data_IF_244064025391
#
_entry.id   IF_244064025391
#
_cell.length_a   1.000
_cell.length_b   1.000
_cell.length_c   1.000
_cell.angle_alpha   90.00
_cell.angle_beta   90.00
_cell.angle_gamma   90.00
#
_symmetry.space_group_name_H-M   'P 1'
#
loop_
_entity.id
_entity.type
_entity.pdbx_description
1 polymer ?
#
# COMPACT_ATOMS: atom_id res chain seq x y z
N UNK A 1 2.56 19.25 -11.32
CA UNK A 1 2.85 18.13 -10.24
C UNK A 1 1.79 17.44 -10.36
N UNK A 2 0.48 17.72 -9.39
CA UNK A 2 -0.58 16.45 -9.60
C UNK A 2 -0.94 15.81 -10.65
N UNK A 3 -0.85 16.48 -11.74
CA UNK A 3 -1.02 16.05 -13.29
C UNK A 3 0.30 15.43 -13.61
N UNK A 4 1.47 15.84 -13.52
CA UNK A 4 2.77 15.35 -13.81
C UNK A 4 2.76 13.85 -12.90
N UNK A 5 2.22 13.25 -11.63
CA UNK A 5 2.38 12.40 -10.65
C UNK A 5 1.52 11.33 -11.39
N UNK A 6 0.44 11.57 -11.76
CA UNK A 6 -0.80 11.17 -12.79
C UNK A 6 -0.64 10.34 -13.69
N UNK A 7 0.32 10.82 -14.69
CA UNK A 7 0.98 11.01 -16.13
C UNK A 7 2.25 9.95 -15.55
N UNK A 8 2.83 10.02 -14.93
CA UNK A 8 4.13 9.01 -14.67
C UNK A 8 3.54 7.84 -13.89
N UNK A 9 2.49 7.84 -13.15
CA UNK A 9 1.95 6.38 -12.45
C UNK A 9 1.13 5.54 -14.01
N UNK A 10 0.49 6.56 -15.15
CA UNK A 10 -0.53 6.16 -15.85
C UNK A 10 0.63 5.64 -16.90
N UNK A 11 2.01 6.25 -17.34
CA UNK A 11 2.88 5.84 -18.07
C UNK A 11 3.63 4.18 -17.46
N UNK A 12 4.31 4.40 -16.00
CA UNK A 12 4.23 3.12 -15.49
C UNK A 12 3.59 1.57 -15.83
N UNK A 13 2.01 2.04 -16.06
CA UNK A 13 0.90 0.77 -15.67
C UNK A 13 1.17 0.56 -17.23
N UNK A 14 1.12 1.43 -18.77
CA UNK A 14 1.44 0.87 -19.60
C UNK A 14 2.46 0.50 -20.47
N UNK A 15 3.36 1.14 -20.20
CA UNK A 15 4.92 1.14 -20.41
C UNK A 15 5.56 -0.75 -20.64
N UNK A 16 5.83 -1.10 -21.56
CA UNK A 16 6.96 -2.58 -21.56
C UNK A 16 8.25 -2.04 -20.62
N UNK A 17 8.42 -3.33 -19.71
CA UNK A 17 9.55 -3.17 -19.00
C UNK A 17 11.10 -2.25 -19.55
N UNK A 18 11.26 -2.44 -20.81
CA UNK A 18 12.81 -2.09 -21.17
C UNK A 18 12.71 -0.18 -21.02
N UNK A 19 11.35 -0.46 -21.20
CA UNK A 19 11.21 1.67 -21.36
C UNK A 19 11.02 2.14 -20.09
N UNK A 20 10.70 1.45 -18.95
CA UNK A 20 10.18 1.44 -17.59
C UNK A 20 11.33 1.09 -16.53
N UNK A 21 12.15 0.77 -16.92
CA UNK A 21 13.64 0.43 -16.11
C UNK A 21 14.38 2.20 -15.97
N UNK A 22 14.41 2.72 -17.36
CA UNK A 22 15.18 4.15 -17.60
C UNK A 22 14.08 5.26 -17.00
N UNK A 23 13.06 5.11 -17.63
CA UNK A 23 11.84 6.11 -17.08
C UNK A 23 11.78 5.87 -15.60
N UNK A 24 12.09 4.62 -14.44
CA UNK A 24 11.66 4.77 -13.16
C UNK A 24 13.13 5.33 -12.26
N UNK A 25 14.02 5.36 -13.03
CA UNK A 25 15.12 5.98 -12.59
C UNK A 25 15.09 7.55 -12.50
N UNK A 26 14.83 8.01 -13.96
CA UNK A 26 14.81 9.97 -14.41
C UNK A 26 13.78 10.19 -13.22
N UNK A 27 12.61 9.80 -13.11
CA UNK A 27 11.67 9.09 -12.04
C UNK A 27 11.67 10.09 -10.73
N UNK A 28 12.79 8.78 -10.04
CA UNK A 28 14.02 8.99 -9.27
C UNK A 28 14.40 10.05 -9.10
N UNK A 29 15.30 10.21 -9.82
CA UNK A 29 15.90 11.70 -9.79
C UNK A 29 15.47 12.82 -9.41
N UNK A 30 14.03 13.04 -10.20
CA UNK A 30 13.30 14.14 -9.95
C UNK A 30 12.65 13.82 -9.11
N UNK A 31 12.02 13.05 -8.17
CA UNK A 31 11.20 12.98 -7.10
C UNK A 31 12.06 13.04 -6.07
N UNK A 32 13.84 12.77 -6.06
CA UNK A 32 14.25 13.09 -5.01
C UNK A 32 15.06 14.21 -4.98
N UNK A 33 14.62 15.10 -6.02
CA UNK A 33 14.96 16.92 -5.67
C UNK A 33 13.43 17.42 -5.11
N UNK A 34 12.73 17.01 -5.16
CA UNK A 34 11.44 17.40 -4.64
C UNK A 34 11.38 16.77 -3.09
N UNK A 35 11.81 15.58 -2.90
CA UNK A 35 11.60 14.99 -1.58
C UNK A 35 12.37 13.94 -0.89
N UNK A 36 13.94 14.46 -0.42
CA UNK A 36 14.88 13.67 -0.47
C UNK A 36 14.38 12.22 0.54
N UNK A 37 13.27 12.48 1.45
CA UNK A 37 12.65 11.25 2.33
C UNK A 37 12.15 10.56 1.27
N UNK A 38 12.10 10.77 0.02
CA UNK A 38 11.71 9.12 -0.54
C UNK A 38 12.55 8.86 -0.74
N UNK A 39 14.03 8.17 -0.44
CA UNK A 39 15.13 7.50 -0.56
C UNK A 39 15.21 7.22 0.44
N UNK A 40 14.71 7.04 1.44
CA UNK A 40 14.46 6.37 2.47
C UNK A 40 13.54 4.94 1.85
N UNK A 41 12.94 4.93 1.03
CA UNK A 41 12.27 3.93 1.07
C UNK A 41 12.93 2.61 0.40
N UNK A 42 14.52 3.07 -0.07
CA UNK A 42 15.07 2.26 -0.62
C UNK A 42 15.94 1.32 0.99
N UNK A 43 16.28 2.34 1.72
CA UNK A 43 16.72 1.49 3.00
C UNK A 43 16.37 0.56 3.81
N UNK A 44 14.55 0.32 3.55
CA UNK A 44 13.94 -0.31 3.87
C UNK A 44 14.13 -1.87 3.81
N UNK A 45 14.37 -2.35 4.96
CA UNK A 45 14.99 -4.28 4.98
C UNK A 45 13.70 -4.61 4.03
N UNK A 46 12.32 -4.29 4.05
CA UNK A 46 11.52 -4.99 3.33
C UNK A 46 11.56 -4.90 1.86
N UNK A 47 12.19 -3.77 1.43
CA UNK A 47 12.51 -3.68 -0.13
C UNK A 47 13.22 -4.66 -0.47
N UNK A 48 14.31 -4.51 -0.12
CA UNK A 48 15.61 -5.60 -0.24
C UNK A 48 15.14 -6.68 -0.37
N UNK A 49 14.28 -7.41 0.64
CA UNK A 49 13.54 -8.75 -0.05
C UNK A 49 12.89 -8.72 -0.75
N UNK A 50 11.65 -8.20 -0.74
CA UNK A 50 11.12 -7.76 -2.54
C UNK A 50 11.84 -8.07 -3.44
N UNK A 51 12.98 -7.28 -3.24
CA UNK A 51 13.50 -7.01 -4.61
C UNK A 51 14.28 -8.29 -4.50
N UNK A 52 14.94 -9.36 -3.83
CA UNK A 52 15.67 -10.53 -3.56
C UNK A 52 14.48 -11.66 -4.41
N UNK A 53 13.64 -11.57 -3.83
CA UNK A 53 12.17 -12.80 -4.12
C UNK A 53 11.97 -12.08 -5.70
N UNK A 54 11.49 -10.88 -6.25
CA UNK A 54 11.04 -10.63 -7.97
C UNK A 54 12.16 -10.88 -8.89
N UNK A 55 13.68 -10.25 -7.91
CA UNK A 55 14.24 -9.78 -9.37
C UNK A 55 15.83 -11.16 -9.57
N UNK A 56 15.80 -12.10 -8.01
CA UNK A 56 16.62 -12.97 -8.36
C UNK A 56 16.49 -13.93 -8.08
N UNK A 57 15.35 -14.45 -7.31
CA UNK A 57 14.59 -16.09 -6.85
C UNK A 57 13.70 -15.80 -8.45
N UNK A 58 13.33 -15.57 -8.14
CA UNK A 58 12.25 -15.46 -10.01
C UNK A 58 12.50 -15.81 -10.95
N UNK A 59 13.98 -15.43 -11.32
CA UNK A 59 13.75 -15.74 -13.00
C UNK A 59 15.47 -17.19 -12.61
N UNK A 60 15.37 -16.96 -11.72
CA UNK A 60 15.79 -18.98 -11.16
C UNK A 60 15.30 -19.86 -11.28
N UNK A 61 13.59 -19.75 -11.33
CA UNK A 61 12.88 -20.71 -11.18
C UNK A 61 11.46 -20.67 -12.89
N UNK A 62 11.67 -19.06 -12.77
CA UNK A 62 10.93 -19.26 -14.41
C UNK A 62 11.17 -18.99 -15.17
N UNK A 63 11.00 -19.03 -16.59
CA UNK A 63 11.39 -19.24 -17.84
C UNK A 63 12.33 -20.05 -18.79
N UNK A 64 12.50 -19.91 -19.74
CA UNK A 64 13.88 -20.26 -20.65
C UNK A 64 15.27 -20.11 -20.00
N UNK A 65 15.82 -21.56 -19.44
CA UNK A 65 17.11 -21.12 -19.14
C UNK A 65 18.10 -20.97 -19.88
N UNK A 66 18.46 -19.78 -20.35
CA UNK A 66 19.00 -19.91 -21.59
C UNK A 66 20.16 -19.01 -21.40
N UNK A 67 20.96 -18.51 -20.15
CA UNK A 67 22.01 -18.30 -19.31
C UNK A 67 22.42 -18.50 -18.08
N UNK A 68 23.81 -18.17 -17.92
CA UNK A 68 24.68 -19.01 -16.67
C UNK A 68 25.47 -18.20 -16.40
N UNK A 69 25.14 -17.94 -15.21
CA UNK A 69 25.71 -17.28 -14.18
C UNK A 69 26.51 -17.91 -12.62
N UNK A 70 27.70 -17.80 -12.77
CA UNK A 70 28.75 -18.56 -11.37
C UNK A 70 27.58 -19.92 -11.24
N UNK A 71 28.03 -20.56 -12.83
CA UNK A 71 27.72 -21.96 -12.26
C UNK A 71 25.64 -21.92 -12.11
N UNK A 72 25.11 -21.31 -12.15
CA UNK A 72 23.89 -20.97 -11.62
C UNK A 72 22.96 -20.82 -12.76
N UNK A 73 22.01 -21.42 -13.66
CA UNK A 73 21.07 -21.03 -14.75
C UNK A 73 19.95 -20.27 -14.40
N UNK A 74 19.63 -19.30 -15.40
CA UNK A 74 18.45 -18.24 -15.39
C UNK A 74 18.14 -17.67 -16.19
N UNK A 75 16.73 -17.23 -16.36
CA UNK A 75 15.70 -16.71 -17.56
C UNK A 75 16.05 -15.17 -17.21
N UNK A 76 17.10 -14.79 -18.78
CA UNK A 76 17.65 -13.08 -18.88
C UNK A 76 16.17 -12.59 -19.31
N UNK A 77 14.76 -12.93 -20.03
CA UNK A 77 13.58 -12.75 -19.93
C UNK A 77 12.97 -12.06 -18.75
N UNK A 78 13.04 -13.38 -17.75
CA UNK A 78 12.25 -13.32 -16.39
C UNK A 78 12.86 -12.04 -15.46
N UNK A 79 14.13 -12.04 -15.56
CA UNK A 79 15.25 -11.12 -14.65
C UNK A 79 14.64 -9.56 -14.99
N UNK A 80 14.44 -9.39 -16.74
CA UNK A 80 14.13 -7.94 -16.63
C UNK A 80 12.98 -7.74 -16.71
N UNK A 81 11.68 -9.04 -16.84
CA UNK A 81 10.43 -8.75 -16.70
C UNK A 81 10.32 -8.72 -15.09
N UNK A 82 11.10 -9.31 -14.20
CA UNK A 82 11.06 -9.34 -12.52
C UNK A 82 11.39 -7.56 -12.38
N UNK A 83 12.72 -7.28 -12.64
CA UNK A 83 13.44 -5.82 -12.86
C UNK A 83 12.38 -4.66 -13.48
N UNK A 84 11.51 -4.89 -13.80
CA UNK A 84 11.06 -3.93 -14.68
C UNK A 84 8.85 -4.15 -13.97
N UNK A 85 8.33 -5.21 -12.74
CA UNK A 85 8.09 -5.32 -12.14
C UNK A 85 8.53 -4.18 -11.00
N UNK A 86 9.31 -4.56 -10.63
CA UNK A 86 9.57 -3.96 -9.19
C UNK A 86 9.87 -2.26 -9.42
N UNK A 87 10.55 -1.65 -10.42
CA UNK A 87 10.50 -0.54 -11.13
C UNK A 87 9.57 0.35 -11.07
N UNK A 88 8.24 -0.92 -11.36
CA UNK A 88 6.57 -0.04 -11.55
C UNK A 88 6.55 0.12 -10.38
N UNK A 89 6.74 -0.95 -9.34
CA UNK A 89 6.60 -0.67 -8.25
C UNK A 89 6.63 0.18 -7.16
N UNK A 90 8.22 0.53 -7.42
CA UNK A 90 8.98 1.51 -6.76
C UNK A 90 8.29 2.91 -7.34
N UNK A 91 8.10 3.44 -8.71
CA UNK A 91 7.40 4.11 -9.19
C UNK A 91 6.07 4.63 -8.34
N UNK A 92 5.03 3.75 -8.88
CA UNK A 92 3.90 4.03 -8.26
C UNK A 92 3.73 4.23 -6.95
N UNK A 93 4.59 3.44 -5.60
CA UNK A 93 4.42 3.97 -4.34
C UNK A 93 5.79 5.28 -4.08
N UNK A 94 6.64 5.38 -4.83
CA UNK A 94 6.72 6.63 -4.69
C UNK A 94 5.57 8.22 -4.67
N UNK A 95 5.30 7.73 -6.11
CA UNK A 95 3.97 8.64 -6.64
C UNK A 95 3.17 8.79 -5.46
N UNK A 96 2.09 7.93 -4.79
CA UNK A 96 1.28 8.19 -3.55
C UNK A 96 1.71 8.01 -2.40
N UNK A 97 3.53 7.75 -2.31
CA UNK A 97 3.94 8.92 -1.16
C UNK A 97 4.08 10.56 -1.73
N UNK A 98 4.54 10.47 -2.69
CA UNK A 98 4.59 12.14 -2.82
C UNK A 98 3.19 12.40 -2.84
N UNK A 99 1.85 12.25 -3.45
CA UNK A 99 0.86 12.60 -3.17
C UNK A 99 0.28 12.49 -2.11
N UNK A 100 0.31 11.86 -1.17
CA UNK A 100 -0.27 11.51 0.03
C UNK A 100 0.58 12.85 1.16
N UNK A 101 1.88 13.42 0.64
CA UNK A 101 2.59 14.15 1.85
C UNK A 101 2.19 15.10 0.90
N UNK A 102 2.03 15.56 -0.27
CA UNK A 102 1.39 17.14 -0.89
C UNK A 102 0.35 17.23 -1.09
N UNK A 103 -0.92 16.41 -0.90
CA UNK A 103 -2.28 16.91 -0.69
C UNK A 103 -3.00 16.79 0.53
N UNK A 104 -3.86 18.34 0.53
CA UNK A 104 -4.15 18.86 1.59
C UNK A 104 -5.53 17.89 1.88
N UNK A 105 -6.43 17.30 2.94
CA UNK A 105 -7.52 16.91 3.04
C UNK A 105 -8.63 17.55 2.35
N UNK A 106 -8.66 19.02 2.32
CA UNK A 106 -9.71 19.42 1.03
C UNK A 106 -9.50 19.26 -0.29
N UNK A 107 -8.28 19.23 -0.55
CA UNK A 107 -8.25 18.61 -2.27
C UNK A 107 -8.33 17.37 -2.15
N UNK A 108 -8.40 16.28 -1.49
CA UNK A 108 -8.83 15.07 -1.16
C UNK A 108 -10.48 14.91 -1.69
N UNK A 109 -11.02 15.96 -0.56
CA UNK A 109 -12.20 15.99 -0.42
C UNK A 109 -13.18 16.41 -1.60
N UNK A 110 -12.40 17.37 -2.22
CA UNK A 110 -13.17 18.25 -3.79
C UNK A 110 -12.72 17.28 -4.70
N UNK A 111 -11.59 16.12 -4.93
CA UNK A 111 -11.15 15.40 -5.86
C UNK A 111 -12.82 14.17 -5.79
N UNK A 112 -13.10 13.72 -4.23
CA UNK A 112 -13.94 12.57 -4.49
C UNK A 112 -15.37 13.35 -4.85
N UNK A 113 -15.85 14.86 -4.36
CA UNK A 113 -16.98 15.38 -4.84
C UNK A 113 -17.37 15.64 -6.04
N UNK A 114 -16.37 15.81 -6.95
CA UNK A 114 -16.17 15.92 -8.09
C UNK A 114 -16.23 14.83 -8.93
N UNK A 115 -16.34 13.14 -8.50
CA UNK A 115 -16.21 11.72 -8.30
C UNK A 115 -17.94 11.54 -8.49
N UNK A 116 -18.47 12.13 -8.08
CA UNK A 116 -20.08 12.17 -7.26
C UNK A 116 -20.30 11.19 -5.75
N UNK A 117 -18.92 10.78 -5.00
CA UNK A 117 -19.32 10.68 -3.74
C UNK A 117 -19.63 12.16 -2.79
N UNK A 118 -20.45 12.58 -2.61
CA UNK A 118 -21.24 13.67 -1.94
C UNK A 118 -21.01 13.73 -0.60
N UNK A 119 -21.27 12.72 0.04
CA UNK A 119 -21.31 12.45 1.26
C UNK A 119 -19.61 11.27 2.35
N UNK A 120 -18.34 11.39 0.90
CA UNK A 120 -17.37 11.14 0.90
C UNK A 120 -16.82 11.86 2.55
N UNK A 121 -17.31 13.03 3.25
CA UNK A 121 -16.72 14.08 4.36
C UNK A 121 -17.50 13.40 5.62
N UNK A 122 -18.57 12.99 5.22
CA UNK A 122 -19.53 12.30 6.84
C UNK A 122 -18.95 10.30 7.13
N UNK A 123 -18.43 9.65 5.60
CA UNK A 123 -18.26 8.64 6.05
C UNK A 123 -16.93 8.66 6.47
N UNK A 124 -15.79 9.65 6.06
CA UNK A 124 -14.54 9.82 6.61
C UNK A 124 -14.47 10.13 7.76
N UNK A 125 -15.17 10.90 8.72
CA UNK A 125 -15.34 11.95 9.61
C UNK A 125 -15.85 10.52 10.48
N UNK A 126 -16.79 9.76 10.23
CA UNK A 126 -16.99 9.01 11.19
C UNK A 126 -16.39 7.87 11.27
N UNK A 127 -15.29 7.25 9.97
CA UNK A 127 -14.16 6.46 9.83
C UNK A 127 -13.21 7.16 11.24
N UNK A 128 -12.70 8.04 11.04
CA UNK A 128 -11.76 8.90 11.83
C UNK A 128 -12.41 8.95 13.56
N UNK A 129 -13.06 8.66 13.78
CA UNK A 129 -13.97 8.46 14.83
C UNK A 129 -13.53 7.65 15.57
N UNK A 130 -14.35 6.35 14.94
CA UNK A 130 -14.31 5.01 14.82
C UNK A 130 -12.88 4.33 15.17
N UNK A 131 -11.88 4.67 14.04
CA UNK A 131 -10.44 4.15 14.17
C UNK A 131 -9.30 4.06 15.19
N UNK A 132 -9.68 4.64 16.13
CA UNK A 132 -8.95 4.70 17.47
C UNK A 132 -9.28 3.34 18.11
N UNK A 133 -10.90 3.40 18.37
CA UNK A 133 -11.45 2.20 19.09
C UNK A 133 -11.28 0.94 18.29
N UNK A 134 -11.46 0.80 17.29
CA UNK A 134 -10.99 -0.21 16.24
C UNK A 134 -9.63 -0.30 16.79
N UNK A 135 -8.70 0.41 16.73
CA UNK A 135 -7.27 0.31 17.08
C UNK A 135 -6.58 -0.31 18.54
N UNK A 136 -7.54 0.23 19.47
CA UNK A 136 -7.60 -0.23 20.80
C UNK A 136 -7.87 -1.42 20.87
N UNK A 137 -9.44 -1.79 20.21
CA UNK A 137 -9.53 -3.54 20.38
C UNK A 137 -8.81 -4.74 19.50
N UNK A 138 -8.64 -4.06 18.54
CA UNK A 138 -7.34 -4.64 17.72
C UNK A 138 -6.06 -5.19 18.75
N UNK A 139 -5.68 -4.08 19.29
CA UNK A 139 -4.52 -4.49 20.17
C UNK A 139 -4.68 -5.29 21.54
N UNK A 140 -6.07 -5.27 21.92
CA UNK A 140 -6.54 -6.03 23.01
C UNK A 140 -6.84 -7.51 22.56
N UNK A 141 -7.26 -7.70 21.28
CA UNK A 141 -7.51 -9.13 20.59
C UNK A 141 -5.81 -9.77 20.43
N UNK A 142 -5.03 -8.84 20.02
CA UNK A 142 -3.70 -9.21 19.38
C UNK A 142 -2.94 -9.68 21.02
N UNK A 143 -3.20 -8.77 22.12
CA UNK A 143 -2.60 -9.15 23.11
C UNK A 143 -2.92 -10.23 23.93
N UNK A 144 -4.04 -10.69 23.73
CA UNK A 144 -5.07 -11.86 24.23
C UNK A 144 -4.77 -12.99 23.61
N UNK A 145 -4.33 -13.17 22.12
CA UNK A 145 -3.95 -14.14 21.33
C UNK A 145 -2.14 -13.96 21.22
N UNK A 146 -1.40 -14.34 22.17
CA UNK A 146 -0.24 -14.28 21.61
C UNK A 146 0.41 -15.38 21.32
N UNK A 147 -0.48 -16.19 20.84
CA UNK A 147 0.29 -17.28 20.04
C UNK A 147 -0.43 -16.95 18.57
N UNK A 148 0.43 -16.63 17.54
CA UNK A 148 0.29 -16.45 16.06
C UNK A 148 -0.71 -18.20 15.89
N UNK A 149 -0.07 -19.01 16.60
CA UNK A 149 -0.62 -20.67 15.77
C UNK A 149 -1.88 -21.13 16.44
N UNK A 150 -2.50 -20.18 17.77
CA UNK A 150 -4.09 -20.24 17.85
C UNK A 150 -4.75 -19.40 17.62
N UNK A 151 -4.46 -18.34 16.91
CA UNK A 151 -5.23 -16.95 16.17
C UNK A 151 -5.48 -17.80 14.79
N UNK A 152 -4.57 -18.40 14.12
CA UNK A 152 -4.56 -19.20 12.61
C UNK A 152 -5.66 -20.41 12.78
N UNK A 153 -5.48 -20.64 14.36
CA UNK A 153 -6.69 -22.37 14.07
C UNK A 153 -7.84 -22.01 14.25
N UNK A 154 -8.29 -21.14 14.48
CA UNK A 154 -9.75 -20.46 14.43
C UNK A 154 -10.45 -18.53 13.84
N UNK A 155 -9.83 -18.61 12.49
CA UNK A 155 -9.66 -17.09 12.04
C UNK A 155 -11.18 -16.50 12.31
N UNK A 156 -12.51 -17.21 12.58
CA UNK A 156 -13.94 -17.22 12.41
C UNK A 156 -13.70 -16.49 13.79
N UNK A 157 -13.22 -17.38 14.90
CA UNK A 157 -13.41 -16.89 16.87
C UNK A 157 -12.59 -15.58 16.65
N UNK A 158 -11.58 -15.60 16.09
CA UNK A 158 -11.09 -14.13 16.17
C UNK A 158 -11.60 -12.84 15.23
N UNK A 159 -12.09 -12.92 14.02
CA UNK A 159 -13.09 -11.93 13.51
C UNK A 159 -14.19 -11.66 14.80
N UNK A 160 -14.74 -12.69 15.04
CA UNK A 160 -15.96 -12.52 16.17
C UNK A 160 -15.72 -11.54 16.87
N UNK A 161 -14.49 -12.03 17.42
CA UNK A 161 -13.73 -11.14 18.80
C UNK A 161 -13.47 -9.77 18.35
N UNK A 162 -13.00 -9.60 17.17
CA UNK A 162 -12.44 -8.35 16.65
C UNK A 162 -13.63 -7.18 16.50
N UNK A 163 -14.76 -7.68 15.40
CA UNK A 163 -16.05 -7.09 15.02
C UNK A 163 -17.14 -7.24 16.43
N UNK A 164 -17.61 -7.91 17.59
CA UNK A 164 -18.19 -8.23 18.06
C UNK A 164 -18.24 -6.73 18.75
N UNK A 165 -16.99 -6.39 19.55
CA UNK A 165 -16.54 -4.57 20.74
C UNK A 165 -17.44 -3.36 19.38
N UNK A 166 -16.95 -3.88 18.10
CA UNK A 166 -17.34 -2.40 17.03
C UNK A 166 -18.66 -2.68 16.71
N UNK A 167 -19.66 -3.70 17.07
CA UNK A 167 -21.12 -3.42 16.70
C UNK A 167 -21.70 -2.98 17.89
N UNK A 168 -21.50 -3.71 19.10
CA UNK A 168 -22.10 -3.59 20.43
C UNK A 168 -21.95 -1.53 21.21
N UNK A 169 -20.59 -1.58 20.59
CA UNK A 169 -20.04 0.20 21.67
C UNK A 169 -20.83 1.15 19.98
N UNK A 170 -20.56 0.34 18.92
CA UNK A 170 -21.54 1.57 17.83
C UNK A 170 -22.74 1.89 18.33
N UNK A 171 -23.44 0.65 18.57
CA UNK A 171 -25.28 0.80 18.90
C UNK A 171 -25.02 1.83 20.02
N UNK A 172 -24.29 1.56 21.04
CA UNK A 172 -24.40 2.64 22.15
C UNK A 172 -23.94 4.19 22.00
N UNK A 173 -23.14 4.50 20.82
CA UNK A 173 -23.23 5.74 20.33
C UNK A 173 -24.10 5.95 19.65
N UNK A 174 -25.11 5.63 19.02
CA UNK A 174 -25.84 5.99 18.15
C UNK A 174 -27.10 6.52 19.10
N UNK A 175 -27.18 5.20 20.01
CA UNK A 175 -28.21 5.62 20.83
C UNK A 175 -28.85 6.83 22.08
N UNK A 176 -26.85 6.85 22.43
CA UNK A 176 -26.35 8.17 23.27
C UNK A 176 -26.62 9.83 22.21
N UNK A 177 -26.70 9.46 20.76
CA UNK A 177 -27.01 10.36 20.36
C UNK A 177 -28.46 10.88 20.06
N UNK A 178 -28.88 9.88 20.04
CA UNK A 178 -30.26 10.20 20.12
C UNK A 178 -31.29 10.80 21.60
N UNK A 179 -30.45 10.36 22.31
CA UNK A 179 -31.12 10.91 24.03
C UNK A 179 -30.50 12.39 23.72
N UNK A 180 -29.56 13.20 22.99
CA UNK A 180 -29.21 14.75 23.56
C UNK A 180 -29.74 15.03 22.59
N UNK A 181 -30.96 14.78 21.49
CA UNK A 181 -31.46 15.59 20.44
C UNK A 181 -32.97 15.78 20.76
N UNK A 182 -33.61 15.34 21.98
CA UNK A 182 -34.62 15.42 22.55
C UNK A 182 -34.61 16.11 24.16
#
# INVERSE_FOLDING_TARGET
MKYLIGLVVLSAIILPAEFLIPLSIITMIVYSQIDISLLRLFRRKSIYFLFTIVVIIQPMIIGEQNNQLFGITYSAEAFLNGLGMFCRAVVIISSITLLNRKTNRENVKAFWKRRGLEEFDNVLSKAEEILPNVKFELNKVRKENSSIKSALKNPAELLAKMIYPLLHKTENLATNNRINEE
#
